data_IF_856472945198
#
_entry.id   IF_856472945198
#
_cell.length_a   1.000
_cell.length_b   1.000
_cell.length_c   1.000
_cell.angle_alpha   90.00
_cell.angle_beta   90.00
_cell.angle_gamma   90.00
#
_symmetry.space_group_name_H-M   'P 1'
#
loop_
_entity.id
_entity.type
_entity.pdbx_description
1 polymer ?
#
# COMPACT_ATOMS: atom_id res chain seq x y z
N UNK A 1 -19.50 -32.95 -78.09
CA UNK A 1 -20.42 -33.44 -78.84
C UNK A 1 -21.23 -32.56 -80.13
N UNK A 2 -20.32 -31.81 -80.57
CA UNK A 2 -20.39 -31.00 -81.86
C UNK A 2 -19.73 -31.76 -83.58
N UNK A 3 -19.22 -32.91 -83.13
CA UNK A 3 -18.67 -33.50 -84.61
C UNK A 3 -19.52 -34.44 -85.25
N UNK A 4 -20.47 -35.39 -83.97
CA UNK A 4 -21.15 -36.69 -84.35
C UNK A 4 -22.78 -36.01 -85.38
N UNK A 5 -23.07 -34.64 -85.15
CA UNK A 5 -24.49 -34.63 -85.69
C UNK A 5 -25.07 -34.80 -87.38
N UNK A 6 -24.19 -34.37 -87.80
CA UNK A 6 -24.13 -34.22 -89.56
C UNK A 6 -24.19 -35.32 -90.08
N UNK A 7 -23.78 -36.40 -89.52
CA UNK A 7 -23.71 -38.16 -89.98
C UNK A 7 -25.35 -38.40 -89.58
N UNK A 8 -25.85 -37.61 -88.41
CA UNK A 8 -26.91 -38.41 -88.39
C UNK A 8 -27.99 -38.15 -88.90
N UNK A 9 -28.12 -37.13 -89.29
CA UNK A 9 -29.08 -36.45 -90.36
C UNK A 9 -29.15 -36.67 -91.80
N UNK A 10 -27.61 -36.82 -92.20
CA UNK A 10 -27.65 -37.34 -93.91
C UNK A 10 -28.13 -38.91 -93.92
N UNK A 11 -27.98 -39.54 -92.67
CA UNK A 11 -28.63 -41.22 -92.81
C UNK A 11 -30.01 -40.94 -92.79
N UNK A 12 -31.05 -40.15 -92.47
CA UNK A 12 -32.48 -39.86 -91.87
C UNK A 12 -32.81 -39.38 -93.07
N UNK A 13 -32.02 -38.81 -94.36
CA UNK A 13 -32.51 -38.39 -95.53
C UNK A 13 -32.54 -39.61 -97.04
N UNK A 14 -31.59 -40.52 -96.57
CA UNK A 14 -31.14 -41.63 -97.52
C UNK A 14 -32.42 -42.61 -97.14
N UNK A 15 -32.96 -42.77 -95.81
CA UNK A 15 -34.23 -43.59 -96.11
C UNK A 15 -35.27 -43.30 -96.09
N UNK A 16 -35.38 -42.33 -96.66
CA UNK A 16 -36.99 -41.46 -96.91
C UNK A 16 -36.92 -41.64 -98.69
N UNK A 17 -35.76 -41.43 -99.31
CA UNK A 17 -35.73 -41.16 -100.55
C UNK A 17 -35.11 -43.18 -101.69
N UNK A 18 -35.55 -44.13 -100.98
CA UNK A 18 -35.21 -45.17 -102.04
C UNK A 18 -36.89 -45.73 -101.78
N UNK A 19 -37.71 -45.54 -101.45
CA UNK A 19 -39.11 -45.93 -101.80
C UNK A 19 -39.72 -45.93 -103.05
N UNK A 20 -38.81 -45.09 -103.91
CA UNK A 20 -38.96 -45.40 -105.19
C UNK A 20 -38.22 -46.27 -106.58
N UNK A 21 -37.38 -46.99 -105.76
CA UNK A 21 -36.90 -47.92 -106.92
C UNK A 21 -37.44 -49.73 -106.44
N UNK A 22 -38.19 -50.11 -107.33
CA UNK A 22 -38.53 -51.23 -107.94
C UNK A 22 -37.12 -51.94 -108.25
N UNK A 23 -37.32 -53.58 -108.65
CA UNK A 23 -35.76 -54.68 -109.02
C UNK A 23 -34.49 -54.49 -108.71
N UNK A 24 -34.20 -55.28 -107.51
CA UNK A 24 -33.22 -56.32 -108.03
C UNK A 24 -32.54 -56.97 -106.76
N UNK A 25 -32.76 -58.21 -106.31
CA UNK A 25 -31.99 -59.15 -105.17
C UNK A 25 -31.89 -58.30 -104.10
N UNK A 26 -32.41 -58.18 -103.35
CA UNK A 26 -32.02 -57.20 -102.31
C UNK A 26 -31.54 -57.82 -100.77
N UNK A 27 -30.95 -59.62 -100.63
CA UNK A 27 -30.85 -59.99 -99.63
C UNK A 27 -29.64 -59.90 -99.11
N UNK A 28 -28.74 -58.65 -99.23
CA UNK A 28 -27.25 -58.00 -98.69
C UNK A 28 -27.86 -56.71 -98.22
N UNK A 29 -28.56 -55.81 -99.18
CA UNK A 29 -29.19 -54.90 -98.61
C UNK A 29 -30.41 -54.91 -97.42
N UNK A 30 -31.12 -55.91 -97.18
CA UNK A 30 -32.12 -55.91 -96.21
C UNK A 30 -31.32 -56.32 -94.63
N UNK A 31 -30.45 -57.07 -95.23
CA UNK A 31 -29.00 -57.19 -93.66
C UNK A 31 -29.02 -56.15 -93.57
N UNK A 32 -27.73 -55.04 -93.93
CA UNK A 32 -27.54 -53.82 -93.78
C UNK A 32 -28.89 -53.07 -93.53
N UNK A 33 -30.00 -52.79 -93.62
CA UNK A 33 -30.63 -52.34 -93.03
C UNK A 33 -31.29 -52.53 -91.88
N UNK A 34 -30.91 -54.03 -91.21
CA UNK A 34 -31.31 -54.54 -90.07
C UNK A 34 -30.50 -54.50 -89.09
N UNK A 35 -29.08 -54.53 -89.44
CA UNK A 35 -28.45 -53.95 -88.69
C UNK A 35 -28.64 -53.04 -88.18
N UNK A 36 -28.28 -51.95 -89.41
CA UNK A 36 -28.26 -50.38 -88.74
C UNK A 36 -30.07 -50.20 -87.77
N UNK A 37 -30.78 -50.77 -88.25
CA UNK A 37 -32.15 -50.79 -87.14
C UNK A 37 -31.75 -50.91 -85.50
N UNK A 38 -30.65 -52.31 -85.62
CA UNK A 38 -30.30 -52.65 -84.28
C UNK A 38 -29.62 -51.94 -83.43
N UNK A 39 -28.16 -51.53 -84.67
CA UNK A 39 -27.43 -50.46 -84.13
C UNK A 39 -27.90 -49.19 -83.58
N UNK A 40 -29.34 -48.58 -84.41
CA UNK A 40 -29.83 -47.44 -83.66
C UNK A 40 -30.90 -47.69 -82.64
N UNK A 41 -31.12 -48.88 -82.27
CA UNK A 41 -32.25 -48.71 -81.28
C UNK A 41 -31.01 -49.29 -80.14
N UNK A 42 -30.20 -50.10 -80.18
CA UNK A 42 -29.01 -49.92 -78.70
C UNK A 42 -28.62 -48.61 -78.44
N UNK A 43 -28.27 -48.00 -79.53
CA UNK A 43 -27.69 -46.53 -79.59
C UNK A 43 -29.07 -45.56 -78.86
N UNK A 44 -29.96 -45.72 -79.01
CA UNK A 44 -31.41 -45.40 -78.41
C UNK A 44 -31.80 -45.44 -76.91
N UNK A 45 -31.09 -46.70 -76.63
CA UNK A 45 -31.32 -47.50 -75.54
C UNK A 45 -30.14 -46.91 -74.15
N UNK A 46 -28.99 -46.89 -75.20
CA UNK A 46 -27.90 -46.20 -74.60
C UNK A 46 -27.78 -44.75 -74.00
N UNK A 47 -28.17 -43.91 -74.69
CA UNK A 47 -28.83 -42.67 -74.57
C UNK A 47 -29.90 -42.14 -73.85
N UNK A 48 -31.06 -43.04 -73.35
CA UNK A 48 -31.75 -42.91 -72.78
C UNK A 48 -31.12 -42.81 -71.16
N UNK A 49 -30.58 -44.31 -71.00
CA UNK A 49 -29.63 -44.46 -69.37
C UNK A 49 -28.91 -43.27 -69.37
N UNK A 50 -28.24 -42.69 -70.92
CA UNK A 50 -27.00 -41.36 -70.22
C UNK A 50 -27.48 -40.20 -69.88
N UNK A 51 -28.97 -39.84 -70.61
CA UNK A 51 -30.15 -38.89 -70.09
C UNK A 51 -30.22 -38.84 -68.65
N UNK A 52 -30.82 -40.19 -68.24
CA UNK A 52 -31.37 -40.56 -66.69
C UNK A 52 -29.89 -40.20 -66.24
N UNK A 53 -28.89 -40.32 -66.11
CA UNK A 53 -27.68 -40.07 -65.53
C UNK A 53 -27.30 -39.42 -65.26
N UNK A 54 -27.50 -38.14 -66.87
CA UNK A 54 -27.13 -36.94 -66.34
C UNK A 54 -27.94 -35.57 -65.92
N UNK A 55 -29.37 -36.41 -65.82
CA UNK A 55 -29.99 -35.71 -65.25
C UNK A 55 -29.75 -35.69 -63.58
N UNK A 56 -30.03 -36.77 -63.03
CA UNK A 56 -29.22 -37.15 -61.62
C UNK A 56 -27.72 -36.34 -61.33
N UNK A 57 -26.80 -36.23 -62.02
CA UNK A 57 -25.79 -35.25 -62.46
C UNK A 57 -25.80 -34.13 -62.00
N UNK A 58 -26.66 -33.77 -62.95
CA UNK A 58 -27.75 -32.25 -63.04
C UNK A 58 -28.39 -31.51 -61.71
N UNK A 59 -28.40 -32.49 -60.88
CA UNK A 59 -29.09 -32.25 -60.02
C UNK A 59 -28.09 -32.26 -58.39
N UNK A 60 -27.47 -33.46 -58.76
CA UNK A 60 -26.44 -33.34 -57.44
C UNK A 60 -25.09 -32.09 -57.76
N UNK A 61 -24.78 -31.35 -59.29
CA UNK A 61 -24.13 -30.22 -59.47
C UNK A 61 -24.95 -29.10 -58.52
N UNK A 62 -26.23 -29.17 -58.92
CA UNK A 62 -27.17 -28.09 -58.33
C UNK A 62 -27.07 -28.00 -56.91
N UNK A 63 -27.46 -29.11 -56.61
CA UNK A 63 -27.56 -28.73 -55.03
C UNK A 63 -25.99 -28.90 -54.68
N UNK A 64 -25.19 -28.93 -54.67
CA UNK A 64 -23.35 -28.80 -54.19
C UNK A 64 -23.41 -27.23 -54.71
N UNK A 65 -23.90 -26.77 -55.79
CA UNK A 65 -23.76 -25.69 -55.71
C UNK A 65 -24.41 -24.06 -54.82
N UNK A 66 -25.60 -24.77 -54.41
CA UNK A 66 -26.44 -24.25 -53.45
C UNK A 66 -25.76 -24.53 -52.29
N UNK A 67 -25.29 -25.53 -51.69
CA UNK A 67 -24.44 -25.80 -50.49
C UNK A 67 -22.87 -24.63 -50.24
N UNK A 68 -22.32 -24.65 -51.45
CA UNK A 68 -21.30 -23.82 -51.42
C UNK A 68 -21.72 -22.08 -51.69
N UNK A 69 -22.66 -22.00 -52.05
CA UNK A 69 -23.34 -20.61 -51.73
C UNK A 69 -23.68 -20.31 -50.68
N UNK A 70 -24.68 -21.44 -49.09
CA UNK A 70 -24.51 -20.78 -48.00
C UNK A 70 -23.08 -21.23 -47.33
N UNK A 71 -22.31 -21.71 -47.63
CA UNK A 71 -20.78 -21.70 -47.07
C UNK A 71 -19.97 -20.45 -47.33
N UNK A 72 -20.11 -20.15 -48.52
CA UNK A 72 -19.54 -18.57 -48.96
C UNK A 72 -20.41 -17.28 -47.90
N UNK A 73 -21.82 -17.37 -47.61
CA UNK A 73 -22.55 -16.80 -47.18
C UNK A 73 -22.20 -17.00 -45.61
N UNK A 74 -22.30 -17.71 -45.24
CA UNK A 74 -21.72 -17.86 -43.60
C UNK A 74 -20.10 -17.49 -43.08
N UNK A 75 -18.95 -17.79 -44.33
CA UNK A 75 -18.13 -17.19 -44.27
C UNK A 75 -17.86 -15.96 -44.25
N UNK A 76 -18.52 -14.92 -45.39
CA UNK A 76 -18.09 -14.01 -45.61
C UNK A 76 -19.08 -12.94 -44.78
N UNK A 77 -20.38 -13.56 -43.74
CA UNK A 77 -20.61 -12.73 -42.83
C UNK A 77 -20.48 -12.61 -41.70
N UNK A 78 -20.67 -14.00 -40.97
CA UNK A 78 -20.29 -14.65 -39.67
C UNK A 78 -18.72 -14.39 -39.30
N UNK A 79 -17.77 -14.55 -39.85
CA UNK A 79 -16.37 -15.27 -39.29
C UNK A 79 -15.82 -13.81 -40.21
N UNK A 80 -15.82 -13.53 -40.60
CA UNK A 80 -15.07 -11.98 -40.80
C UNK A 80 -15.47 -10.77 -39.78
N UNK A 81 -16.40 -10.93 -39.29
CA UNK A 81 -17.19 -10.02 -38.73
C UNK A 81 -16.65 -10.18 -36.97
N UNK A 82 -16.72 -11.34 -36.65
CA UNK A 82 -15.92 -12.49 -35.55
C UNK A 82 -14.52 -12.30 -35.50
N UNK A 83 -13.56 -12.29 -36.62
CA UNK A 83 -12.30 -11.76 -36.47
C UNK A 83 -12.03 -10.43 -36.44
N UNK A 84 -12.67 -9.16 -36.86
CA UNK A 84 -12.48 -7.90 -36.88
C UNK A 84 -12.86 -7.64 -35.32
N UNK A 85 -14.41 -7.78 -34.98
CA UNK A 85 -14.25 -7.91 -33.38
C UNK A 85 -13.43 -8.29 -32.37
N UNK A 86 -12.92 -9.54 -32.47
CA UNK A 86 -11.52 -10.05 -32.10
C UNK A 86 -10.32 -9.24 -31.86
N UNK A 87 -9.99 -8.79 -33.11
CA UNK A 87 -8.87 -7.93 -33.71
C UNK A 87 -8.91 -6.35 -32.84
N UNK A 88 -10.39 -6.33 -32.57
CA UNK A 88 -10.41 -4.57 -31.50
C UNK A 88 -10.72 -4.99 -30.37
N UNK A 89 -10.94 -5.96 -29.76
CA UNK A 89 -10.97 -6.39 -28.52
C UNK A 89 -9.50 -6.32 -28.14
N UNK A 90 -8.60 -6.99 -28.84
CA UNK A 90 -7.25 -7.39 -28.75
C UNK A 90 -6.33 -5.92 -28.57
N UNK A 91 -6.31 -5.23 -29.69
CA UNK A 91 -6.32 -3.83 -29.73
C UNK A 91 -6.45 -2.88 -28.38
N UNK A 92 -7.91 -3.04 -28.10
CA UNK A 92 -8.57 -2.56 -26.27
C UNK A 92 -7.63 -2.93 -25.56
N UNK A 93 -7.45 -4.04 -25.25
CA UNK A 93 -6.89 -4.63 -24.26
C UNK A 93 -5.08 -4.23 -24.23
N UNK A 94 -4.97 -4.19 -25.27
CA UNK A 94 -3.43 -4.08 -25.43
C UNK A 94 -2.85 -2.91 -25.29
N UNK A 95 -3.92 -1.66 -25.35
CA UNK A 95 -4.21 -0.65 -25.19
C UNK A 95 -4.41 -0.02 -23.33
N UNK A 96 -4.90 -1.10 -23.10
CA UNK A 96 -5.54 -0.79 -21.90
C UNK A 96 -4.17 -1.54 -20.78
N UNK A 97 -3.36 -2.37 -20.88
CA UNK A 97 -2.30 -3.27 -20.45
C UNK A 97 -1.18 -1.63 -20.37
N UNK A 98 -1.08 -1.56 -21.84
CA UNK A 98 -0.36 -0.11 -21.49
C UNK A 98 -0.33 0.91 -20.93
N UNK A 99 -1.46 1.39 -20.83
CA UNK A 99 -1.94 1.76 -19.88
C UNK A 99 -2.05 2.01 -18.61
N UNK A 100 -2.52 0.83 -18.07
CA UNK A 100 -2.15 0.25 -16.45
C UNK A 100 -0.65 0.07 -16.45
N UNK A 101 -0.08 -0.39 -17.06
CA UNK A 101 1.71 -0.23 -16.56
C UNK A 101 2.74 0.80 -16.21
N UNK A 102 2.17 1.86 -17.19
CA UNK A 102 2.42 3.62 -17.42
C UNK A 102 1.83 3.82 -15.87
N UNK A 103 0.79 3.78 -15.51
CA UNK A 103 -0.22 3.74 -14.27
C UNK A 103 0.67 3.33 -13.12
N UNK A 104 1.25 1.83 -13.07
CA UNK A 104 1.60 1.24 -12.22
C UNK A 104 3.43 1.52 -11.73
N UNK A 105 3.94 2.25 -13.15
CA UNK A 105 5.42 2.87 -13.18
C UNK A 105 5.32 3.88 -12.36
N UNK A 106 4.27 5.00 -12.69
CA UNK A 106 4.17 6.54 -11.98
C UNK A 106 3.83 6.09 -10.46
N UNK A 107 2.91 5.46 -9.63
CA UNK A 107 2.33 5.00 -8.58
C UNK A 107 4.10 4.41 -8.18
N UNK A 108 5.02 3.14 -8.42
CA UNK A 108 6.21 2.96 -8.06
C UNK A 108 7.64 3.68 -7.91
N UNK A 109 7.06 5.09 -8.60
CA UNK A 109 8.01 6.26 -8.70
C UNK A 109 7.63 6.99 -7.41
N UNK A 110 5.82 7.54 -7.24
CA UNK A 110 5.73 7.83 -5.84
C UNK A 110 5.93 7.45 -4.56
N UNK A 111 5.55 5.97 -4.85
CA UNK A 111 5.80 5.04 -3.50
C UNK A 111 7.45 5.31 -2.91
N UNK A 112 8.24 5.22 -4.14
CA UNK A 112 9.94 5.50 -3.56
C UNK A 112 10.33 6.73 -3.12
N UNK A 113 9.67 8.00 -3.64
CA UNK A 113 9.81 9.48 -2.99
C UNK A 113 9.29 8.96 -1.33
N UNK A 114 8.01 8.42 -1.29
CA UNK A 114 7.37 8.23 0.34
C UNK A 114 8.06 7.33 0.94
N UNK A 115 9.23 6.66 1.00
CA UNK A 115 9.84 5.60 1.60
C UNK A 115 11.04 6.24 1.84
N UNK A 116 11.23 7.00 0.83
CA UNK A 116 12.63 8.03 0.91
C UNK A 116 12.58 9.20 2.28
N UNK A 117 11.47 9.63 2.60
CA UNK A 117 11.00 10.89 2.85
C UNK A 117 10.23 10.32 3.97
N UNK A 118 9.87 8.82 4.71
CA UNK A 118 10.20 8.25 5.74
C UNK A 118 11.46 7.81 6.11
N UNK A 119 12.37 7.49 5.35
CA UNK A 119 13.44 7.04 6.03
C UNK A 119 14.64 8.80 6.42
N UNK A 120 14.26 9.60 5.95
CA UNK A 120 15.10 10.76 6.19
C UNK A 120 14.34 10.97 7.77
N UNK A 121 12.90 11.16 7.44
CA UNK A 121 12.30 11.48 8.63
C UNK A 121 12.31 10.70 10.12
N UNK A 122 12.67 9.60 9.56
CA UNK A 122 13.38 8.64 10.84
C UNK A 122 14.32 8.45 11.17
N UNK A 123 15.65 9.44 10.45
CA UNK A 123 16.92 9.52 10.78
C UNK A 123 16.81 10.50 11.68
N UNK A 124 16.05 11.79 11.39
CA UNK A 124 15.88 12.94 12.21
C UNK A 124 14.94 12.76 13.30
N UNK A 125 14.39 11.91 13.17
CA UNK A 125 13.50 11.38 14.86
C UNK A 125 14.69 10.74 15.98
N UNK A 126 15.15 9.73 15.11
CA UNK A 126 16.40 9.01 15.77
C UNK A 126 17.74 9.90 16.43
N UNK A 127 17.72 11.08 15.88
CA UNK A 127 19.01 12.01 15.99
C UNK A 127 18.12 13.21 17.48
N UNK A 128 17.40 13.25 17.32
CA UNK A 128 16.40 13.92 18.29
C UNK A 128 16.14 12.95 19.56
N UNK A 129 16.07 12.00 19.33
CA UNK A 129 15.71 11.03 21.00
C UNK A 129 17.21 11.05 21.42
N UNK A 130 18.45 10.68 20.65
CA UNK A 130 20.00 10.73 21.38
C UNK A 130 20.10 11.80 21.92
N UNK A 131 19.30 13.24 21.38
CA UNK A 131 19.95 14.77 21.88
C UNK A 131 18.79 14.78 22.07
N UNK A 132 17.71 14.69 23.13
CA UNK A 132 17.01 15.29 24.14
C UNK A 132 18.29 16.73 25.19
N UNK A 133 18.35 17.71 24.57
CA UNK A 133 18.97 18.78 25.45
C UNK A 133 18.30 18.16 27.26
N UNK A 134 19.29 18.59 28.19
CA UNK A 134 18.69 18.42 29.63
C UNK A 134 17.89 19.97 29.45
N UNK A 135 16.38 19.87 29.87
CA UNK A 135 15.17 20.39 29.67
C UNK A 135 16.27 21.67 29.91
N UNK A 136 16.22 22.94 28.84
CA UNK A 136 16.90 24.07 29.42
C UNK A 136 15.87 25.09 29.69
N UNK A 137 16.11 25.06 31.07
CA UNK A 137 15.05 26.14 31.59
C UNK A 137 16.10 27.11 32.66
N UNK A 138 17.34 27.24 32.45
CA UNK A 138 18.13 27.90 32.99
C UNK A 138 18.24 29.56 32.63
N UNK A 139 17.93 29.99 34.56
CA UNK A 139 17.38 31.74 33.86
C UNK A 139 15.67 32.15 33.42
N UNK A 140 15.03 30.89 33.86
CA UNK A 140 13.81 30.95 33.31
C UNK A 140 12.99 31.92 34.55
N UNK A 141 12.11 32.61 34.09
CA UNK A 141 10.78 33.57 34.82
C UNK A 141 9.89 32.74 35.01
N UNK A 142 9.97 31.99 36.28
CA UNK A 142 8.62 31.72 36.91
C UNK A 142 8.31 31.44 37.59
N UNK A 143 8.16 32.99 38.28
CA UNK A 143 7.89 33.74 39.27
C UNK A 143 6.51 33.33 39.59
N UNK A 144 5.56 32.77 40.64
CA UNK A 144 4.27 32.38 41.14
C UNK A 144 3.86 31.53 39.79
N UNK A 145 4.71 30.51 39.21
CA UNK A 145 4.03 29.48 38.32
C UNK A 145 3.48 28.59 38.85
N UNK A 146 2.34 28.15 38.00
CA UNK A 146 1.13 26.81 38.76
C UNK A 146 2.22 26.13 38.16
N UNK A 147 3.16 25.02 38.28
CA UNK A 147 4.05 23.66 38.47
C UNK A 147 3.54 22.59 38.99
N UNK A 148 2.34 22.67 39.50
CA UNK A 148 1.76 21.01 40.22
C UNK A 148 1.57 19.63 39.81
N UNK A 149 2.42 19.08 40.22
CA UNK A 149 2.62 17.65 39.61
C UNK A 149 3.42 17.36 38.34
N UNK A 150 4.05 18.54 38.01
CA UNK A 150 4.89 18.76 36.79
C UNK A 150 5.96 17.90 36.76
N UNK A 151 6.24 17.38 35.63
CA UNK A 151 7.36 16.40 35.23
C UNK A 151 8.78 17.41 34.38
N UNK A 152 9.41 17.46 35.53
CA UNK A 152 10.80 18.42 35.71
C UNK A 152 11.50 17.75 36.36
N UNK A 153 11.89 16.44 36.19
CA UNK A 153 13.02 15.34 36.08
C UNK A 153 13.82 15.83 34.86
N UNK A 154 15.31 15.56 35.07
CA UNK A 154 16.67 15.98 34.19
C UNK A 154 16.47 17.38 33.63
N UNK A 155 15.93 18.52 34.27
CA UNK A 155 15.44 19.53 33.61
C UNK A 155 16.55 20.66 34.33
N UNK A 156 17.86 21.21 33.48
CA UNK A 156 18.44 22.59 33.64
C UNK A 156 17.28 23.91 34.27
N UNK A 157 17.23 24.07 35.36
CA UNK A 157 16.72 25.05 36.38
C UNK A 157 17.72 26.20 36.69
N UNK A 158 19.03 25.99 36.50
CA UNK A 158 19.84 27.02 37.29
C UNK A 158 19.56 27.97 36.86
N UNK A 159 19.54 28.96 37.79
CA UNK A 159 19.39 30.25 38.24
C UNK A 159 18.12 30.77 37.76
N UNK A 160 16.98 30.03 37.62
CA UNK A 160 15.60 30.28 37.42
C UNK A 160 15.24 30.92 38.62
N UNK A 161 14.17 32.07 38.16
CA UNK A 161 13.33 32.63 38.92
C UNK A 161 12.32 31.83 39.73
N UNK A 162 12.02 31.23 40.47
CA UNK A 162 10.20 30.57 41.10
C UNK A 162 10.56 30.71 42.70
N UNK A 163 10.53 32.25 42.79
CA UNK A 163 9.40 33.10 43.91
C UNK A 163 8.08 32.88 43.69
N UNK A 164 7.32 32.68 44.87
CA UNK A 164 6.21 32.29 45.22
C UNK A 164 5.36 30.75 44.17
N UNK A 165 6.52 29.66 43.58
CA UNK A 165 6.16 29.34 42.84
C UNK A 165 5.60 28.25 43.39
N UNK A 166 4.38 27.52 42.93
CA UNK A 166 3.39 26.42 43.48
C UNK A 166 4.35 24.73 42.88
N UNK A 167 5.23 24.18 43.21
CA UNK A 167 5.65 23.05 42.95
C UNK A 167 5.48 22.01 43.75
N UNK A 168 3.85 21.67 44.19
CA UNK A 168 3.87 20.55 45.21
C UNK A 168 3.72 19.43 44.18
N UNK A 169 4.39 18.35 44.49
CA UNK A 169 3.83 17.06 43.98
C UNK A 169 4.99 16.92 43.09
N UNK A 170 5.43 17.67 42.24
CA UNK A 170 6.47 17.72 41.54
C UNK A 170 7.19 16.72 40.94
N UNK A 171 8.12 16.16 39.97
CA UNK A 171 9.34 15.44 39.91
C UNK A 171 9.99 16.31 39.28
N UNK A 172 11.09 16.45 40.05
CA UNK A 172 12.24 17.33 39.68
C UNK A 172 13.28 17.00 40.47
N UNK A 173 13.22 15.15 39.82
CA UNK A 173 14.54 14.27 40.26
C UNK A 173 15.90 14.45 39.15
N UNK A 174 17.08 14.78 39.78
CA UNK A 174 17.97 14.93 39.12
C UNK A 174 18.31 16.62 38.20
N UNK A 175 17.66 16.70 38.44
CA UNK A 175 17.61 18.62 38.19
C UNK A 175 18.60 19.44 38.88
N UNK A 176 19.51 20.20 37.72
CA UNK A 176 19.80 21.52 38.21
C UNK A 176 19.25 22.61 38.71
N UNK A 177 19.15 23.09 40.13
CA UNK A 177 18.64 24.01 40.36
C UNK A 177 19.43 25.29 41.24
N UNK A 178 20.97 24.80 40.84
CA UNK A 178 21.82 25.63 41.51
C UNK A 178 21.71 27.18 40.95
N UNK A 179 21.75 27.85 42.14
CA UNK A 179 21.42 29.56 42.30
C UNK A 179 20.35 29.18 42.05
N UNK A 180 19.42 28.72 41.73
CA UNK A 180 17.87 29.50 41.36
C UNK A 180 17.18 29.80 42.69
N UNK A 181 16.48 30.82 42.18
CA UNK A 181 15.62 31.47 43.34
C UNK A 181 14.60 30.83 43.64
N UNK A 182 14.10 29.95 44.80
CA UNK A 182 12.46 29.09 45.28
C UNK A 182 11.78 30.09 46.97
N UNK A 183 12.67 31.06 46.85
CA UNK A 183 12.18 31.95 47.77
C UNK A 183 10.44 31.70 48.36
N UNK A 184 9.42 31.69 49.12
CA UNK A 184 8.49 31.59 49.57
C UNK A 184 7.65 30.25 48.32
N UNK A 185 8.43 29.36 47.80
CA UNK A 185 7.61 28.03 47.04
C UNK A 185 7.42 27.15 47.47
N UNK A 186 6.36 26.50 47.41
CA UNK A 186 5.46 25.31 47.62
C UNK A 186 5.81 24.02 47.03
N UNK A 187 6.84 23.32 48.09
CA UNK A 187 7.48 22.43 46.97
C UNK A 187 7.03 21.16 47.92
N UNK A 188 6.08 20.91 48.37
CA UNK A 188 5.49 20.00 49.76
C UNK A 188 5.32 18.57 48.39
N UNK A 189 5.89 17.28 49.30
CA UNK A 189 5.66 15.93 48.64
C UNK A 189 6.10 15.90 47.26
N UNK A 190 6.80 16.69 46.33
CA UNK A 190 8.17 16.74 45.26
C UNK A 190 9.23 16.16 45.46
N UNK A 191 9.52 15.32 44.21
CA UNK A 191 10.46 14.65 44.22
C UNK A 191 11.87 15.43 43.60
N UNK A 192 12.94 15.47 44.52
CA UNK A 192 14.23 16.36 44.38
C UNK A 192 15.27 15.00 44.33
N UNK A 193 14.70 13.65 44.57
CA UNK A 193 16.18 12.71 44.96
C UNK A 193 17.38 13.15 43.81
N UNK A 194 18.13 13.17 44.14
CA UNK A 194 19.62 13.20 43.26
C UNK A 194 19.45 14.72 42.70
N UNK A 195 19.18 15.62 42.80
CA UNK A 195 19.22 17.14 42.36
C UNK A 195 20.43 17.62 42.70
N UNK A 196 20.51 19.11 42.35
CA UNK A 196 21.50 20.31 42.56
C UNK A 196 20.72 21.44 42.86
N UNK A 197 20.74 21.30 44.03
CA UNK A 197 20.28 22.67 44.86
C UNK A 197 21.69 23.83 45.59
N UNK A 198 22.66 23.11 44.91
CA UNK A 198 23.77 24.20 45.49
C UNK A 198 23.57 25.71 45.51
N UNK A 199 23.58 26.75 46.10
CA UNK A 199 24.14 28.21 46.39
C UNK A 199 22.20 28.66 46.14
N UNK A 200 21.72 27.64 46.19
CA UNK A 200 19.62 27.82 46.11
C UNK A 200 19.41 28.87 46.92
N UNK A 201 19.01 29.46 46.65
CA UNK A 201 17.34 30.56 47.83
C UNK A 201 16.61 30.09 48.29
N UNK A 202 16.64 29.21 49.66
CA UNK A 202 15.74 28.55 49.83
C UNK A 202 14.62 29.22 50.95
N UNK A 203 14.76 30.66 51.08
CA UNK A 203 13.91 31.34 52.29
C UNK A 203 12.52 31.07 52.22
N UNK A 204 11.99 30.86 53.16
CA UNK A 204 10.92 30.05 53.84
C UNK A 204 9.87 29.27 53.03
N UNK A 205 10.81 28.45 52.32
CA UNK A 205 10.21 27.51 51.41
C UNK A 205 9.61 26.01 52.00
N UNK A 206 8.69 25.47 51.57
CA UNK A 206 7.87 24.24 52.11
C UNK A 206 8.11 23.12 51.73
N UNK A 207 9.31 22.49 51.97
CA UNK A 207 9.11 21.28 51.34
C UNK A 207 8.94 20.14 52.52
N UNK A 208 8.13 20.20 52.79
CA UNK A 208 7.28 18.99 53.72
C UNK A 208 6.98 18.16 52.89
N UNK A 209 7.45 16.84 53.44
CA UNK A 209 7.13 15.77 52.75
C UNK A 209 8.09 15.26 51.53
N UNK A 210 8.95 16.22 51.22
CA UNK A 210 9.66 16.38 50.26
C UNK A 210 11.08 14.72 49.89
N UNK A 211 11.17 14.44 48.71
CA UNK A 211 12.04 13.36 48.67
C UNK A 211 13.29 14.13 48.50
N UNK A 212 14.30 14.03 49.05
CA UNK A 212 15.61 14.89 49.02
C UNK A 212 16.86 13.75 49.33
N UNK A 213 16.89 12.85 48.50
CA UNK A 213 17.72 11.38 48.86
C UNK A 213 19.18 12.32 47.82
N UNK A 214 20.24 12.12 48.35
CA UNK A 214 21.47 12.29 47.58
C UNK A 214 21.37 13.36 46.68
N UNK A 215 19.69 14.72 47.21
CA UNK A 215 20.38 16.12 47.15
C UNK A 215 21.89 16.39 47.30
N UNK A 216 21.90 17.82 46.30
CA UNK A 216 22.75 18.41 47.33
C UNK A 216 22.86 19.52 47.45
N UNK A 217 23.13 20.13 48.73
CA UNK A 217 21.88 21.39 48.92
C UNK A 217 23.68 22.22 49.93
N UNK A 218 24.74 21.99 48.98
CA UNK A 218 25.80 22.53 49.78
C UNK A 218 25.87 24.15 49.57
N UNK A 219 25.86 24.92 50.38
CA UNK A 219 26.18 26.32 50.16
C UNK A 219 24.58 26.70 50.49
N UNK A 220 23.67 26.04 50.47
CA UNK A 220 22.38 26.43 50.14
C UNK A 220 21.50 27.43 51.36
N UNK A 221 20.66 28.58 51.35
CA UNK A 221 20.00 29.44 51.85
C UNK A 221 19.07 29.24 52.46
N UNK A 222 18.85 28.58 53.43
CA UNK A 222 17.74 27.65 54.05
C UNK A 222 17.26 28.61 55.24
N UNK A 223 17.15 30.05 55.66
CA UNK A 223 16.41 30.61 56.63
C UNK A 223 15.08 30.23 56.77
N UNK A 224 14.54 29.56 57.49
CA UNK A 224 12.89 29.43 57.23
C UNK A 224 12.49 28.43 56.73
N UNK A 225 13.37 27.61 56.20
CA UNK A 225 13.47 26.03 55.39
C UNK A 225 12.10 24.90 55.86
N UNK A 226 11.35 24.63 55.56
CA UNK A 226 10.65 23.55 56.36
C UNK A 226 10.58 22.21 55.81
N UNK A 227 11.19 21.38 56.57
CA UNK A 227 12.22 19.71 55.47
C UNK A 227 10.91 18.61 56.62
N UNK A 228 9.72 18.96 57.27
CA UNK A 228 8.80 18.09 58.01
C UNK A 228 8.40 17.33 57.18
N UNK A 229 8.80 15.93 57.87
CA UNK A 229 8.77 14.70 57.07
C UNK A 229 9.41 14.48 55.65
N UNK A 230 10.63 14.65 55.38
CA UNK A 230 10.99 14.89 54.22
C UNK A 230 12.50 14.18 54.35
N UNK A 231 13.08 13.22 53.75
CA UNK A 231 14.13 12.88 53.55
C UNK A 231 14.96 12.87 52.49
N UNK A 232 15.87 13.20 53.53
CA UNK A 232 17.48 13.91 52.92
C UNK A 232 18.90 12.92 53.15
N UNK A 233 18.34 11.28 53.11
CA UNK A 233 19.30 9.95 53.08
C UNK A 233 20.44 10.53 51.99
N UNK A 234 21.62 10.44 52.59
CA UNK A 234 22.87 10.63 51.66
C UNK A 234 22.68 12.42 50.83
N UNK A 235 22.35 13.33 51.59
CA UNK A 235 21.97 14.53 50.80
C UNK A 235 23.58 15.37 51.21
N UNK A 236 24.01 16.12 51.00
CA UNK A 236 24.81 17.12 51.34
C UNK A 236 24.83 18.30 51.78
N UNK A 237 24.97 18.87 53.13
CA UNK A 237 24.14 19.57 54.02
C UNK A 237 25.39 20.87 54.14
N UNK A 238 26.44 20.38 53.68
CA UNK A 238 27.76 21.09 54.01
C UNK A 238 27.51 22.79 53.51
N UNK A 239 27.71 24.01 54.17
CA UNK A 239 28.18 25.09 54.31
C UNK A 239 26.21 25.47 54.55
N UNK A 240 25.79 24.73 54.82
CA UNK A 240 24.29 25.54 55.18
C UNK A 240 24.19 26.75 56.46
N UNK A 241 23.29 27.33 56.70
CA UNK A 241 22.71 28.21 58.02
C UNK A 241 21.64 27.00 58.53
N UNK A 242 22.12 26.12 60.23
CA UNK A 242 21.32 25.40 60.15
C UNK A 242 20.23 25.97 60.95
N UNK A 243 20.39 27.71 61.28
CA UNK A 243 19.14 28.01 62.12
C UNK A 243 18.32 28.54 61.47
N UNK A 244 16.72 28.07 61.85
CA UNK A 244 15.55 28.65 61.74
C UNK A 244 15.45 27.00 60.24
N UNK A 245 15.70 26.38 60.44
CA UNK A 245 15.41 25.22 59.68
C UNK A 245 14.47 24.53 60.77
N UNK A 246 13.23 24.36 60.02
CA UNK A 246 11.80 23.90 60.86
C UNK A 246 12.07 22.07 60.63
N UNK A 247 12.67 21.12 61.32
CA UNK A 247 12.57 19.93 61.17
C UNK A 247 11.59 19.03 62.11
N UNK A 248 11.23 18.02 61.69
CA UNK A 248 10.02 17.27 62.47
C UNK A 248 9.80 15.99 61.53
N UNK A 249 10.22 14.99 62.23
CA UNK A 249 10.02 13.82 61.62
C UNK A 249 10.69 13.57 59.87
N UNK A 250 12.05 14.36 60.20
CA UNK A 250 13.05 14.31 58.90
C UNK A 250 14.23 13.24 58.66
N UNK A 251 14.29 12.52 57.77
CA UNK A 251 15.09 11.43 57.48
C UNK A 251 16.71 12.09 57.43
N UNK A 252 17.79 12.66 58.64
CA UNK A 252 19.10 12.84 58.11
C UNK A 252 19.65 12.12 57.13
N UNK A 253 20.69 12.56 56.80
CA UNK A 253 22.19 12.70 55.78
C UNK A 253 22.39 11.17 56.11
N UNK A 254 22.56 10.59 56.88
CA UNK A 254 23.16 9.53 57.65
C UNK A 254 22.14 8.45 58.31
N UNK A 255 20.61 8.31 57.86
CA UNK A 255 19.71 8.14 58.12
C UNK A 255 19.02 7.88 59.46
N UNK A 256 19.60 8.72 60.63
CA UNK A 256 18.69 9.02 61.76
C UNK A 256 17.75 10.01 61.63
N UNK A 257 16.86 9.81 62.65
CA UNK A 257 15.91 11.01 62.15
C UNK A 257 15.49 11.93 63.44
N UNK A 258 15.85 13.16 62.80
CA UNK A 258 15.36 14.72 63.34
C UNK A 258 15.17 15.06 64.41
N UNK A 259 13.79 14.02 65.31
CA UNK A 259 13.19 14.28 66.21
C UNK A 259 14.31 13.59 67.02
N UNK A 260 14.82 12.57 67.27
CA UNK A 260 15.59 12.05 67.99
C UNK A 260 16.93 12.59 68.05
N UNK A 261 17.18 13.50 67.56
CA UNK A 261 18.21 14.38 67.17
C UNK A 261 18.08 16.13 67.52
N UNK A 262 16.94 16.10 68.74
CA UNK A 262 16.52 17.34 68.96
C UNK A 262 16.43 18.55 68.14
N UNK A 263 15.41 17.80 67.37
CA UNK A 263 14.85 18.69 65.66
C UNK A 263 15.57 19.03 64.93
N UNK A 264 16.64 18.49 64.43
CA UNK A 264 17.62 18.98 64.21
C UNK A 264 18.48 17.44 63.23
N UNK A 265 19.66 17.84 61.97
CA UNK A 265 20.41 17.16 61.48
C UNK A 265 22.02 17.48 61.44
N UNK A 266 22.01 19.15 62.36
CA UNK A 266 23.59 19.55 62.59
C UNK A 266 24.29 18.72 62.79
N UNK A 267 24.15 17.38 63.63
CA UNK A 267 25.07 16.58 63.98
C UNK A 267 25.19 15.30 62.97
N UNK A 268 24.87 15.29 62.14
CA UNK A 268 24.82 14.03 61.50
C UNK A 268 25.15 14.04 60.00
N UNK A 269 25.88 15.24 59.97
CA UNK A 269 27.18 15.31 58.21
C UNK A 269 28.00 15.02 58.02
#
# INVERSE_FOLDING_TARGET
>A
MKEKLPHIILVLMISTSLSGCMDANFSDTDSRTADLQQSLTEANYTIMLKDGEIEVLSKAVSDQRALIEELDSRVNGSLEEDLQNLGDRYLDLKIFSHNSNQTIMALESRLNEEIALREQLQEEWNESEANEPLRDMSNAYLRDAGLWGSDLSETDLSYANLIDANLNGADISSSDLSYADLEWAYVRYADLNGSDLSETYLYNTNMEGAGLMGANLNNAYTVGLRLIDANLLGADLSGIEWAGIYWGNTVCPDGSNSDDNGNTCENNT
#
